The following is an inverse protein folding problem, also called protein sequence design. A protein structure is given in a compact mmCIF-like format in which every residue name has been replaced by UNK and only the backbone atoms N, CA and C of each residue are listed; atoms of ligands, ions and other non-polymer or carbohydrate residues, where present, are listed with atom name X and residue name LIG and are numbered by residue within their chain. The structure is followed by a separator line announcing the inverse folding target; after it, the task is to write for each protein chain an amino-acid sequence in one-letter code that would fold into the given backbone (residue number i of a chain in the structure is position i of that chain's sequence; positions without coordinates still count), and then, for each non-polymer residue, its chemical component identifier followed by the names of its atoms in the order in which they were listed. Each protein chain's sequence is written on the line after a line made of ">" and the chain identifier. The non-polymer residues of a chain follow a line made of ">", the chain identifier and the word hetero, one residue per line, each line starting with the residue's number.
data_IF_942111914989
#
_entry.id   IF_942111914989
#
_cell.length_a   1.000
_cell.length_b   1.000
_cell.length_c   1.000
_cell.angle_alpha   90.00
_cell.angle_beta   90.00
_cell.angle_gamma   90.00
#
_symmetry.space_group_name_H-M   'P 1'
#
loop_
_entity.id
_entity.type
_entity.pdbx_description
1 polymer ?
#
# COMPACT_ATOMS: atom_id res chain seq x y z
N UNK A 1 51.67 -28.00 38.82
CA UNK A 1 51.29 -27.68 37.52
C UNK A 1 50.14 -27.93 36.92
N UNK A 2 49.63 -29.07 37.62
CA UNK A 2 47.82 -29.69 37.23
C UNK A 2 46.80 -28.80 37.43
N UNK A 3 46.64 -27.57 38.42
CA UNK A 3 46.23 -26.90 38.19
C UNK A 3 45.69 -25.68 37.77
N UNK A 4 46.27 -25.38 37.12
CA UNK A 4 46.96 -24.03 36.08
C UNK A 4 46.31 -24.21 34.90
N UNK A 5 46.32 -25.77 34.59
CA UNK A 5 45.69 -26.47 33.31
C UNK A 5 44.30 -26.42 33.27
N UNK A 6 43.44 -26.87 34.22
CA UNK A 6 42.65 -27.14 34.75
C UNK A 6 41.31 -25.80 34.93
N UNK A 7 42.17 -24.67 35.52
CA UNK A 7 41.68 -23.37 35.23
C UNK A 7 41.57 -21.90 33.97
N UNK A 8 42.27 -22.40 33.23
CA UNK A 8 42.86 -22.34 31.79
C UNK A 8 41.62 -23.01 30.95
N UNK A 9 41.79 -24.18 30.92
CA UNK A 9 40.09 -24.72 30.42
C UNK A 9 38.92 -24.05 30.33
N UNK A 10 39.00 -24.27 31.58
CA UNK A 10 37.22 -23.66 32.38
C UNK A 10 37.13 -22.52 31.77
N UNK A 11 38.25 -21.02 31.62
CA UNK A 11 38.13 -19.81 31.11
C UNK A 11 38.02 -20.03 29.78
N UNK A 12 38.93 -20.92 29.07
CA UNK A 12 38.46 -20.98 27.79
C UNK A 12 37.00 -21.69 26.98
N UNK A 13 36.74 -22.41 27.66
CA UNK A 13 35.12 -23.46 27.49
C UNK A 13 34.31 -22.11 28.05
N UNK A 14 34.34 -21.38 29.01
CA UNK A 14 33.27 -20.51 29.55
C UNK A 14 33.33 -19.03 28.32
N UNK A 15 34.17 -19.02 28.08
CA UNK A 15 34.62 -18.17 26.55
C UNK A 15 33.97 -18.44 25.34
N UNK A 16 33.79 -19.66 25.03
CA UNK A 16 33.23 -20.60 23.93
C UNK A 16 31.83 -20.61 24.31
N UNK A 17 31.48 -20.37 25.49
CA UNK A 17 29.56 -20.65 25.71
C UNK A 17 28.85 -19.24 25.28
N UNK A 18 29.88 -18.17 26.09
CA UNK A 18 29.43 -16.83 25.75
C UNK A 18 29.09 -16.71 25.03
N UNK A 19 30.11 -16.68 23.81
CA UNK A 19 30.43 -16.62 22.76
C UNK A 19 29.25 -17.01 21.66
N UNK A 20 29.27 -18.14 21.79
CA UNK A 20 27.72 -19.32 21.29
C UNK A 20 27.04 -18.95 21.57
N UNK A 21 26.22 -18.10 22.68
CA UNK A 21 25.18 -17.36 23.44
C UNK A 21 25.24 -16.48 22.58
N UNK A 22 26.30 -15.31 23.04
CA UNK A 22 25.72 -13.95 21.90
C UNK A 22 25.40 -14.02 20.49
N UNK A 23 26.25 -14.89 19.80
CA UNK A 23 25.85 -15.40 18.55
C UNK A 23 24.59 -16.01 17.83
N UNK A 24 23.95 -16.64 19.14
CA UNK A 24 22.62 -17.07 18.89
C UNK A 24 21.77 -15.86 19.19
N UNK A 25 21.86 -15.68 20.44
CA UNK A 25 21.05 -13.94 20.77
C UNK A 25 20.81 -13.18 19.31
N UNK A 26 21.98 -12.85 18.71
CA UNK A 26 22.43 -11.82 17.54
C UNK A 26 21.06 -12.38 16.49
N UNK A 27 21.07 -14.05 16.08
CA UNK A 27 20.73 -14.85 15.72
C UNK A 27 19.39 -14.51 15.71
N UNK A 28 18.81 -14.69 16.74
CA UNK A 28 17.29 -14.70 17.09
C UNK A 28 16.71 -13.32 16.83
N UNK A 29 17.85 -11.99 17.40
CA UNK A 29 17.01 -10.90 17.43
C UNK A 29 17.01 -10.28 15.79
N UNK A 30 17.66 -10.88 14.64
CA UNK A 30 17.63 -10.41 13.31
C UNK A 30 16.52 -11.24 13.28
N UNK A 31 15.86 -12.64 13.08
CA UNK A 31 14.67 -13.14 13.27
C UNK A 31 13.52 -12.37 13.42
N UNK A 32 13.47 -11.93 15.14
CA UNK A 32 12.61 -11.55 15.56
C UNK A 32 12.30 -9.89 14.53
N UNK A 33 13.30 -9.06 14.14
CA UNK A 33 13.25 -7.78 13.42
C UNK A 33 12.73 -8.40 12.08
N UNK A 34 12.77 -9.07 11.28
CA UNK A 34 12.44 -9.48 9.92
C UNK A 34 10.62 -10.05 10.15
N UNK A 35 10.36 -10.61 11.78
CA UNK A 35 8.83 -10.83 11.49
C UNK A 35 8.21 -9.85 11.89
N UNK A 36 8.68 -8.78 12.88
CA UNK A 36 8.26 -7.50 13.08
C UNK A 36 7.82 -6.60 12.12
N UNK A 37 8.73 -6.26 11.25
CA UNK A 37 9.13 -5.78 10.04
C UNK A 37 8.19 -6.37 8.98
N UNK A 38 7.46 -7.85 8.68
CA UNK A 38 6.65 -8.52 8.03
C UNK A 38 5.00 -8.45 8.48
N UNK A 39 5.17 -8.24 9.78
CA UNK A 39 4.12 -8.05 10.66
C UNK A 39 3.84 -6.46 10.12
N UNK A 40 4.30 -5.13 10.09
CA UNK A 40 4.16 -4.09 9.85
C UNK A 40 3.59 -3.67 8.32
N UNK A 41 4.82 -4.56 7.40
CA UNK A 41 4.32 -4.84 6.33
C UNK A 41 3.16 -4.81 5.68
N UNK A 42 2.34 -6.05 6.73
CA UNK A 42 1.47 -6.87 6.09
C UNK A 42 0.16 -5.34 6.66
N UNK A 43 0.45 -5.43 7.59
CA UNK A 43 -0.73 -4.06 8.51
C UNK A 43 -0.47 -2.58 7.91
N UNK A 44 0.59 -2.17 7.46
CA UNK A 44 0.42 -0.84 6.38
C UNK A 44 -0.16 -1.31 5.36
N UNK A 45 0.28 -2.24 4.54
CA UNK A 45 -0.38 -2.47 2.90
C UNK A 45 -1.86 -2.96 3.09
N UNK A 46 -2.27 -3.95 4.39
CA UNK A 46 -3.71 -4.29 4.21
C UNK A 46 -4.61 -2.22 4.62
N UNK A 47 -3.96 -1.49 5.21
CA UNK A 47 -4.42 -0.33 5.71
C UNK A 47 -4.59 0.74 4.80
N UNK A 48 -3.50 0.69 4.16
CA UNK A 48 -3.20 1.16 2.29
C UNK A 48 -4.44 1.34 1.50
N UNK A 49 -4.91 -0.42 1.45
CA UNK A 49 -5.57 -1.15 0.68
C UNK A 49 -7.21 -0.74 0.97
N UNK A 50 -7.47 -0.93 2.36
CA UNK A 50 -8.29 -0.85 2.84
C UNK A 50 -8.89 1.21 2.61
N UNK A 51 -8.57 1.80 3.11
CA UNK A 51 -8.49 3.06 3.03
C UNK A 51 -8.66 3.54 1.57
N UNK A 52 -7.71 3.12 0.73
CA UNK A 52 -8.01 3.37 -0.98
C UNK A 52 -9.48 2.54 -1.57
N UNK A 53 -9.83 1.63 -0.94
CA UNK A 53 -11.13 1.05 -1.41
C UNK A 53 -12.42 1.17 -0.60
N UNK A 54 -12.12 2.01 0.34
CA UNK A 54 -13.46 2.59 0.99
C UNK A 54 -13.49 4.18 0.06
N UNK A 55 -12.33 5.17 -0.31
CA UNK A 55 -12.50 6.17 -1.17
C UNK A 55 -13.13 6.12 -2.34
N UNK A 56 -12.73 4.69 -3.11
CA UNK A 56 -13.21 4.40 -4.31
C UNK A 56 -14.21 3.92 -4.15
N UNK A 57 -15.62 3.19 -2.97
CA UNK A 57 -16.74 2.63 -2.77
C UNK A 57 -17.92 4.44 -2.75
N UNK A 58 -16.68 5.46 -2.02
CA UNK A 58 -17.40 6.36 -1.62
C UNK A 58 -17.72 6.85 -2.86
N UNK A 59 -16.71 7.24 -3.99
CA UNK A 59 -17.06 7.66 -5.50
C UNK A 59 -17.36 7.00 -6.53
N UNK A 60 -17.73 5.96 -6.22
CA UNK A 60 -18.59 4.95 -6.94
C UNK A 60 -20.18 4.92 -6.59
N UNK A 61 -20.60 5.08 -5.22
CA UNK A 61 -21.74 5.91 -4.66
C UNK A 61 -21.93 7.42 -5.11
N UNK A 62 -21.50 8.36 -4.81
CA UNK A 62 -21.33 9.36 -5.79
C UNK A 62 -21.81 9.83 -7.31
N UNK A 63 -20.78 9.13 -7.87
CA UNK A 63 -20.78 8.73 -9.11
C UNK A 63 -21.78 8.01 -10.18
N UNK A 64 -22.30 7.32 -8.87
CA UNK A 64 -24.16 6.10 -9.19
C UNK A 64 -25.45 6.72 -8.84
N UNK A 65 -25.59 7.77 -8.04
CA UNK A 65 -26.72 8.13 -7.24
C UNK A 65 -26.63 9.76 -7.24
N UNK A 66 -25.66 10.67 -7.71
CA UNK A 66 -25.47 11.79 -7.74
C UNK A 66 -25.63 12.45 -6.28
N UNK A 67 -25.83 11.91 -5.43
CA UNK A 67 -25.86 12.21 -3.94
C UNK A 67 -24.79 12.13 -3.24
N UNK A 68 -24.38 13.24 -3.12
CA UNK A 68 -23.25 13.32 -1.63
C UNK A 68 -22.31 14.35 -1.82
N UNK A 69 -21.07 14.51 -1.21
CA UNK A 69 -19.84 15.73 -1.44
C UNK A 69 -18.88 15.19 -2.22
N UNK A 70 -18.34 15.41 -3.04
CA UNK A 70 -17.12 14.91 -3.99
C UNK A 70 -16.20 13.89 -2.96
N UNK A 71 -15.97 12.69 -3.10
CA UNK A 71 -15.62 11.83 -1.98
C UNK A 71 -14.04 11.62 -2.04
N UNK A 72 -13.31 13.15 -2.81
CA UNK A 72 -11.91 12.76 -2.38
C UNK A 72 -12.01 14.93 -1.98
N UNK A 73 -12.77 15.24 -0.95
CA UNK A 73 -12.53 16.63 -0.55
C UNK A 73 -11.01 17.01 -0.48
N UNK A 74 -10.47 18.13 -0.15
CA UNK A 74 -9.00 18.31 0.57
C UNK A 74 -8.81 17.60 1.87
N UNK A 75 -9.73 17.06 2.48
CA UNK A 75 -9.66 16.41 3.49
C UNK A 75 -9.63 15.07 3.80
N UNK A 76 -10.10 14.62 2.62
CA UNK A 76 -9.67 13.02 2.11
C UNK A 76 -8.61 12.75 2.01
N UNK A 77 -8.28 13.47 0.75
CA UNK A 77 -6.91 13.44 0.09
C UNK A 77 -5.85 13.36 0.97
N UNK A 78 -5.82 14.40 2.20
CA UNK A 78 -4.87 14.59 3.10
C UNK A 78 -4.18 13.40 3.66
N UNK A 79 -5.95 12.71 4.50
CA UNK A 79 -5.65 11.74 4.67
C UNK A 79 -5.15 10.59 4.40
N UNK A 80 -5.18 10.64 3.29
CA UNK A 80 -4.98 9.27 1.87
C UNK A 80 -3.03 9.65 1.94
N UNK A 81 -2.76 11.28 1.61
CA UNK A 81 -1.29 11.55 1.62
C UNK A 81 -0.52 11.18 3.13
N UNK A 82 -1.31 11.44 4.35
CA UNK A 82 -0.54 11.15 5.19
C UNK A 82 -0.36 9.71 5.52
N UNK A 83 -1.54 9.03 5.14
CA UNK A 83 -1.20 7.61 5.54
C UNK A 83 -0.35 7.23 4.51
N UNK A 84 0.18 7.55 3.40
CA UNK A 84 0.80 6.93 2.46
C UNK A 84 2.17 7.26 3.10
N UNK A 85 2.03 8.81 3.51
CA UNK A 85 3.72 8.71 4.00
C UNK A 85 4.36 8.25 5.80
N UNK A 86 2.86 7.92 6.62
CA UNK A 86 3.43 6.65 7.56
C UNK A 86 3.60 5.50 6.96
N UNK A 87 3.45 4.59 5.87
CA UNK A 87 3.51 3.56 5.49
C UNK A 87 4.59 3.50 4.65
N UNK A 88 5.17 4.73 3.94
CA UNK A 88 6.56 5.05 3.06
C UNK A 88 7.46 3.64 3.72
N UNK A 89 8.23 3.41 4.66
CA UNK A 89 8.82 2.55 5.23
C UNK A 89 8.55 0.74 4.66
N UNK A 90 7.34 0.63 4.53
CA UNK A 90 6.83 -0.77 4.70
C UNK A 90 6.13 -0.75 3.12
N UNK A 91 6.03 0.40 2.36
CA UNK A 91 5.74 -0.34 1.07
C UNK A 91 6.89 -0.33 0.14
N UNK A 92 6.56 -0.87 -0.73
CA UNK A 92 7.63 -1.03 -2.02
C UNK A 92 7.57 0.18 -2.94
N UNK A 93 8.26 0.85 -3.67
CA UNK A 93 8.40 2.10 -4.83
C UNK A 93 6.78 1.81 -5.54
N UNK A 94 7.09 0.55 -6.35
CA UNK A 94 6.07 0.30 -7.01
C UNK A 94 4.48 0.61 -6.42
N UNK A 95 4.00 -0.25 -5.04
CA UNK A 95 3.05 -0.46 -4.58
C UNK A 95 2.80 1.52 -4.17
N UNK A 96 3.36 1.97 -3.89
CA UNK A 96 3.05 3.47 -3.50
C UNK A 96 2.94 4.44 -4.61
N UNK A 97 3.65 3.92 -5.81
CA UNK A 97 2.96 4.16 -7.29
C UNK A 97 1.83 4.15 -7.53
N UNK A 98 1.62 3.05 -7.75
CA UNK A 98 -0.30 2.36 -7.84
C UNK A 98 -0.83 2.78 -6.62
N UNK A 99 -1.08 3.18 -5.49
CA UNK A 99 -1.30 3.85 -4.24
C UNK A 99 -2.02 5.26 -4.96
N UNK A 100 -1.05 6.20 -5.13
CA UNK A 100 -0.90 7.58 -5.18
C UNK A 100 -1.75 7.45 -6.95
N UNK A 101 -1.38 6.41 -7.81
CA UNK A 101 -2.46 6.67 -8.85
C UNK A 101 -3.46 6.27 -8.69
N UNK A 102 -3.89 5.59 -8.00
CA UNK A 102 -5.28 5.64 -7.39
C UNK A 102 -6.39 6.81 -7.25
N UNK A 103 -5.46 7.59 -6.42
CA UNK A 103 -6.29 8.56 -5.82
C UNK A 103 -6.26 9.43 -6.67
N UNK A 104 -4.93 9.63 -7.67
CA UNK A 104 -4.81 10.86 -9.32
C UNK A 104 -5.66 10.40 -10.36
N UNK A 105 -6.47 9.45 -10.14
CA UNK A 105 -6.98 8.88 -10.86
C UNK A 105 -8.45 9.12 -10.91
N UNK A 106 -9.29 8.66 -9.44
CA UNK A 106 -10.27 9.42 -9.12
C UNK A 106 -10.76 10.37 -8.78
N UNK A 107 -9.63 11.78 -8.74
CA UNK A 107 -9.58 13.22 -8.71
C UNK A 107 -10.00 13.24 -9.82
N UNK A 108 -8.75 13.07 -11.05
CA UNK A 108 -8.90 13.57 -12.61
C UNK A 108 -10.51 12.71 -12.44
N UNK A 109 -11.03 11.64 -12.88
CA UNK A 109 -12.63 10.92 -13.15
C UNK A 109 -13.18 11.57 -12.21
N UNK A 110 -13.27 12.32 -11.40
CA UNK A 110 -14.28 13.45 -9.71
C UNK A 110 -14.29 14.40 -11.19
N UNK A 111 -12.93 15.45 -11.12
CA UNK A 111 -12.85 16.72 -11.94
C UNK A 111 -13.77 16.84 -13.16
N UNK A 112 -13.39 15.64 -14.07
CA UNK A 112 -13.85 15.10 -15.42
C UNK A 112 -15.60 15.33 -15.08
N UNK A 113 -16.36 14.41 -14.57
CA UNK A 113 -17.66 14.08 -14.12
C UNK A 113 -18.05 15.45 -13.62
N UNK A 114 -17.48 16.31 -12.29
CA UNK A 114 -18.31 17.77 -12.47
C UNK A 114 -18.22 18.87 -13.76
N UNK A 115 -16.97 18.98 -14.13
CA UNK A 115 -16.79 19.82 -15.18
C UNK A 115 -17.68 19.37 -16.37
N UNK A 116 -18.04 18.13 -16.90
CA UNK A 116 -18.40 17.56 -17.95
C UNK A 116 -20.38 17.70 -18.15
N UNK A 117 -20.50 18.11 -17.01
CA UNK A 117 -21.95 18.73 -16.69
C UNK A 117 -23.09 17.92 -18.36
N UNK A 118 -23.01 16.95 -18.07
CA UNK A 118 -23.27 15.99 -19.17
C UNK A 118 -24.64 15.98 -20.32
N UNK A 119 -25.26 17.08 -21.17
CA UNK A 119 -26.59 17.00 -21.49
C UNK A 119 -26.70 15.87 -21.92
N UNK A 120 -27.93 15.69 -21.02
CA UNK A 120 -29.25 14.26 -21.32
C UNK A 120 -29.24 13.81 -22.27
N UNK A 121 -28.66 12.93 -23.29
CA UNK A 121 -28.86 12.91 -24.71
C UNK A 121 -27.74 12.46 -25.63
N UNK A 122 -26.69 12.49 -25.12
CA UNK A 122 -24.92 12.24 -26.17
C UNK A 122 -24.45 11.62 -26.19
N UNK A 123 -25.75 9.80 -25.68
CA UNK A 123 -25.46 9.05 -26.35
C UNK A 123 -26.09 8.57 -27.23
N UNK A 124 -26.81 9.80 -27.90
CA UNK A 124 -28.24 9.80 -29.38
C UNK A 124 -27.01 9.45 -30.70
N UNK A 125 -25.61 10.25 -30.62
CA UNK A 125 -25.15 10.08 -31.86
C UNK A 125 -23.61 9.78 -31.17
N UNK A 126 -23.20 8.94 -32.33
CA UNK A 126 -21.69 8.48 -32.13
C UNK A 126 -20.90 9.85 -32.94
N UNK A 127 -21.44 10.74 -33.22
CA UNK A 127 -20.62 11.83 -34.14
C UNK A 127 -20.12 12.94 -32.66
N UNK A 128 -20.95 13.08 -31.75
CA UNK A 128 -20.54 13.64 -30.94
C UNK A 128 -20.62 13.27 -29.63
N UNK A 129 -19.41 12.43 -29.09
CA UNK A 129 -19.10 12.26 -28.22
C UNK A 129 -18.11 13.15 -27.41
N UNK A 130 -18.23 13.65 -25.92
CA UNK A 130 -18.00 15.03 -25.29
C UNK A 130 -16.60 13.99 -25.54
N UNK A 131 -15.66 15.49 -25.61
CA UNK A 131 -14.08 15.53 -25.88
C UNK A 131 -13.22 14.86 -24.70
N UNK A 132 -14.67 14.67 -23.30
CA UNK A 132 -14.23 14.24 -21.78
C UNK A 132 -13.98 12.57 -21.65
N UNK A 133 -14.72 12.41 -22.83
CA UNK A 133 -15.00 10.84 -22.72
C UNK A 133 -14.15 10.03 -23.20
N UNK A 134 -12.88 10.25 -23.76
CA UNK A 134 -11.94 9.18 -24.11
C UNK A 134 -10.62 9.27 -23.04
N UNK A 135 -10.90 10.73 -22.42
CA UNK A 135 -9.87 11.14 -21.40
C UNK A 135 -10.01 10.29 -19.66
N UNK A 136 -11.77 10.41 -19.77
CA UNK A 136 -12.14 9.31 -18.87
C UNK A 136 -12.30 8.05 -18.62
N UNK A 137 -12.49 7.34 -19.75
CA UNK A 137 -12.08 5.86 -20.09
C UNK A 137 -10.64 5.49 -19.88
N UNK A 138 -9.73 6.93 -20.50
CA UNK A 138 -8.02 6.06 -20.21
C UNK A 138 -8.01 6.38 -18.92
N UNK A 139 -8.67 7.43 -17.91
CA UNK A 139 -8.29 7.48 -16.24
C UNK A 139 -8.80 5.67 -15.65
N UNK A 140 -10.08 5.91 -16.30
CA UNK A 140 -10.82 4.93 -15.54
C UNK A 140 -10.10 3.62 -15.90
N UNK A 141 -9.12 2.85 -16.64
CA UNK A 141 -8.34 2.20 -17.41
C UNK A 141 -7.33 2.02 -16.82
N UNK A 142 -6.62 2.99 -16.21
CA UNK A 142 -5.50 3.61 -15.51
C UNK A 142 -5.76 3.48 -13.97
N UNK A 143 -6.82 4.13 -13.57
CA UNK A 143 -7.77 3.26 -12.04
C UNK A 143 -7.89 1.50 -11.70
N UNK A 144 -8.18 1.20 -12.84
CA UNK A 144 -8.63 -0.61 -13.18
C UNK A 144 -7.11 -1.41 -12.82
N UNK A 145 -6.05 -0.66 -13.56
CA UNK A 145 -4.62 -1.20 -13.85
C UNK A 145 -4.03 -0.90 -12.31
N UNK A 146 -4.09 0.17 -11.47
CA UNK A 146 -3.27 0.12 -10.43
C UNK A 146 -3.83 -0.30 -8.92
N UNK A 147 -5.25 -0.55 -9.65
CA UNK A 147 -6.56 -1.52 -8.83
C UNK A 147 -5.50 -2.75 -8.18
N UNK A 148 -5.68 -3.01 -9.70
CA UNK A 148 -5.42 -4.47 -9.80
C UNK A 148 -4.03 -5.12 -9.35
N UNK A 149 -2.79 -4.07 -10.02
CA UNK A 149 -1.49 -4.16 -9.71
C UNK A 149 -1.46 -4.01 -8.06
N UNK A 150 -2.12 -3.23 -7.18
CA UNK A 150 -2.28 -3.29 -6.06
C UNK A 150 -2.88 -4.24 -4.89
N UNK A 151 -3.60 -4.50 -5.45
CA UNK A 151 -4.81 -5.83 -5.09
C UNK A 151 -3.62 -7.14 -5.08
N UNK A 152 -3.52 -7.40 -6.44
CA UNK A 152 -2.62 -8.34 -6.77
C UNK A 152 -1.35 -9.04 -5.45
N UNK A 153 -0.36 -7.67 -5.21
CA UNK A 153 0.40 -7.70 -4.05
C UNK A 153 0.25 -7.87 -2.96
N UNK A 154 -1.12 -7.07 -2.38
CA UNK A 154 -1.49 -7.17 -0.88
C UNK A 154 -1.98 -8.58 -1.17
N UNK A 155 -2.75 -9.50 -1.61
CA UNK A 155 -3.13 -10.96 -1.71
C UNK A 155 -1.87 -11.68 -1.76
N UNK A 156 -0.49 -11.39 -2.75
CA UNK A 156 0.26 -11.92 -2.33
C UNK A 156 1.10 -11.91 -1.04
N UNK A 157 1.22 -10.71 -0.48
CA UNK A 157 1.77 -10.36 0.76
C UNK A 157 1.12 -10.88 1.98
N UNK A 158 -0.52 -10.92 2.08
CA UNK A 158 -1.42 -11.70 2.59
C UNK A 158 -1.17 -13.41 2.97
N UNK A 159 -0.49 -13.92 1.68
CA UNK A 159 -0.60 -15.21 1.92
C UNK A 159 1.06 -15.61 1.98
N UNK A 160 1.76 -14.38 2.17
CA UNK A 160 3.01 -14.77 2.15
C UNK A 160 3.91 -14.73 1.15
N UNK A 161 3.61 -14.88 -0.20
CA UNK A 161 4.12 -15.43 -1.43
C UNK A 161 5.26 -14.20 -2.21
N UNK A 162 5.27 -13.23 -1.66
CA UNK A 162 5.96 -12.38 -2.00
C UNK A 162 6.58 -11.57 -0.59
N UNK A 163 7.82 -11.76 -0.45
CA UNK A 163 8.80 -10.84 0.21
C UNK A 163 9.72 -9.98 -0.46
#
# INVERSE_FOLDING_TARGET
>A
MSQIYASLFTLVGTLLVIGAGFWQWRRTQARERSKEYRAKRIEYLSKVWTKLSEVESAFRQVARFGEGPVPLGVMERREVNLLLIDAAPFLLKDEREWALSIVEEIIEISTLILHAKVEPGWWVSSIAAPEVTSTSANAAHRLQYSREKLGQRYAAVTRGDHE
#
